data_IF_356357138758
#
_entry.id   IF_356357138758
#
_cell.length_a   1.000
_cell.length_b   1.000
_cell.length_c   1.000
_cell.angle_alpha   90.00
_cell.angle_beta   90.00
_cell.angle_gamma   90.00
#
_symmetry.space_group_name_H-M   'P 1'
#
loop_
_entity.id
_entity.type
_entity.pdbx_description
1 polymer ?
#
# COMPACT_ATOMS: atom_id res chain seq x y z
N UNK A 1 -0.20 -17.31 -16.74
CA UNK A 1 -1.45 -16.90 -15.52
C UNK A 1 -0.47 -15.36 -16.08
N UNK A 2 -1.54 -14.54 -16.70
CA UNK A 2 -1.26 -13.02 -17.08
C UNK A 2 -1.65 -13.00 -16.22
N UNK A 3 -0.73 -11.89 -15.40
CA UNK A 3 -0.74 -10.87 -14.22
C UNK A 3 -1.75 -9.82 -14.54
N UNK A 4 -2.19 -9.23 -14.16
CA UNK A 4 -3.54 -8.15 -14.71
C UNK A 4 -2.84 -6.79 -13.90
N UNK A 5 -3.03 -6.36 -14.73
CA UNK A 5 -1.94 -4.81 -15.03
C UNK A 5 -2.67 -3.99 -13.94
N UNK A 6 -1.81 -3.69 -12.79
CA UNK A 6 -2.44 -2.50 -11.79
C UNK A 6 -2.81 -1.66 -12.58
N UNK A 7 -4.10 -0.48 -11.78
CA UNK A 7 -4.98 0.29 -11.94
C UNK A 7 -4.36 1.84 -11.70
N UNK A 8 -3.19 2.78 -12.71
CA UNK A 8 -2.69 3.81 -12.30
C UNK A 8 -3.59 4.92 -11.71
N UNK A 9 -3.41 5.22 -10.61
CA UNK A 9 -4.02 6.67 -10.29
C UNK A 9 -3.48 8.07 -11.15
N UNK A 10 -4.32 9.22 -10.73
CA UNK A 10 -3.66 9.66 -11.45
C UNK A 10 -2.74 10.83 -10.84
N UNK A 11 -2.49 10.32 -9.46
CA UNK A 11 -1.81 11.32 -8.37
C UNK A 11 -0.38 11.15 -8.62
N UNK A 12 0.72 11.03 -10.03
CA UNK A 12 1.61 11.12 -9.33
C UNK A 12 2.63 9.96 -9.26
N UNK A 13 2.49 8.72 -10.05
CA UNK A 13 2.93 7.60 -10.72
C UNK A 13 2.84 6.76 -9.25
N UNK A 14 1.49 7.03 -8.32
CA UNK A 14 1.03 6.07 -7.66
C UNK A 14 0.04 4.58 -8.49
N UNK A 15 -0.18 3.43 -8.19
CA UNK A 15 -0.86 2.48 -8.67
C UNK A 15 -1.72 1.84 -7.69
N UNK A 16 -2.70 1.36 -7.99
CA UNK A 16 -3.58 0.44 -6.94
C UNK A 16 -3.62 -0.77 -7.54
N UNK A 17 -4.01 -2.04 -6.70
CA UNK A 17 -5.06 -3.20 -6.82
C UNK A 17 -5.50 -3.09 -8.19
N UNK A 18 -5.21 -4.18 -9.36
CA UNK A 18 -6.72 -3.76 -10.66
C UNK A 18 -8.16 -4.99 -9.71
N UNK A 19 -7.58 -5.21 -8.72
CA UNK A 19 -9.11 -5.51 -7.86
C UNK A 19 -9.44 -4.22 -7.02
N UNK A 20 -9.42 -3.54 -6.87
CA UNK A 20 -9.61 -2.25 -5.95
C UNK A 20 -10.94 -1.54 -7.03
N UNK A 21 -11.80 -1.97 -6.56
CA UNK A 21 -13.04 -1.20 -7.14
C UNK A 21 -12.90 0.20 -7.28
N UNK A 22 -13.90 1.08 -7.65
CA UNK A 22 -13.64 2.92 -7.95
C UNK A 22 -14.10 3.43 -6.49
N UNK A 23 -14.19 2.82 -5.53
CA UNK A 23 -14.51 3.13 -3.89
C UNK A 23 -12.81 3.83 -3.56
N UNK A 24 -13.19 4.87 -2.18
CA UNK A 24 -12.58 5.76 -2.19
C UNK A 24 -11.14 5.64 -1.22
N UNK A 25 -10.98 4.23 -1.20
CA UNK A 25 -10.12 4.06 0.34
C UNK A 25 -8.54 2.67 0.26
N UNK A 26 -8.46 2.62 -1.61
CA UNK A 26 -7.71 1.35 -1.67
C UNK A 26 -6.12 1.68 -1.38
N UNK A 27 -5.10 0.63 -1.10
CA UNK A 27 -3.48 1.05 -0.81
C UNK A 27 -2.97 1.39 -2.65
N UNK A 28 -2.86 2.40 -2.12
CA UNK A 28 -1.96 3.13 -3.48
C UNK A 28 -0.21 2.99 -3.13
N UNK A 29 0.43 2.13 -4.11
CA UNK A 29 1.69 2.07 -4.15
C UNK A 29 2.58 2.56 -4.99
N UNK A 30 3.48 3.74 -4.82
CA UNK A 30 4.40 4.13 -6.02
C UNK A 30 6.06 3.52 -5.75
N UNK A 31 6.53 3.16 -6.66
CA UNK A 31 7.79 2.49 -6.78
C UNK A 31 8.96 4.49 -7.10
N UNK A 32 9.80 4.55 -6.17
CA UNK A 32 10.98 5.77 -6.42
C UNK A 32 11.92 5.13 -5.80
N UNK A 33 12.67 4.81 -6.32
CA UNK A 33 14.12 4.50 -6.54
C UNK A 33 14.08 3.44 -6.02
N UNK A 34 14.87 3.75 -4.64
CA UNK A 34 15.19 3.06 -3.66
C UNK A 34 13.86 2.62 -2.90
N UNK A 35 13.14 3.47 -2.85
CA UNK A 35 11.93 3.78 -2.04
C UNK A 35 10.56 3.03 -2.43
N UNK A 36 9.71 2.65 -1.63
CA UNK A 36 8.25 2.50 -2.20
C UNK A 36 7.08 2.94 -1.06
N UNK A 37 6.40 3.70 -1.54
CA UNK A 37 5.74 4.70 -0.82
C UNK A 37 4.31 4.28 -1.26
N UNK A 38 3.69 4.38 0.31
CA UNK A 38 2.15 3.31 0.38
C UNK A 38 1.65 4.93 1.27
N UNK A 39 0.46 5.06 0.37
CA UNK A 39 -0.57 5.90 1.09
C UNK A 39 -2.17 5.38 0.77
N UNK A 40 -2.76 5.96 1.48
CA UNK A 40 -4.54 5.63 1.32
C UNK A 40 -5.49 6.35 0.16
N UNK A 41 -5.98 5.86 -0.38
CA UNK A 41 -6.48 6.42 -1.60
C UNK A 41 -8.11 7.41 -1.56
N UNK A 42 -7.94 7.51 0.00
CA UNK A 42 -8.73 8.57 0.60
C UNK A 42 -8.01 10.05 0.14
N UNK A 43 -8.45 10.60 -0.66
CA UNK A 43 -8.26 12.12 -1.35
C UNK A 43 -9.47 12.54 -0.85
N UNK A 44 -9.39 13.03 0.31
CA UNK A 44 -10.34 14.16 1.15
C UNK A 44 -10.27 14.91 0.63
N UNK A 45 -10.89 16.10 0.53
CA UNK A 45 -11.06 17.60 0.20
C UNK A 45 -9.97 18.22 0.85
N UNK A 46 -9.63 17.99 2.20
CA UNK A 46 -8.07 18.21 2.26
C UNK A 46 -6.96 18.24 1.76
N UNK A 47 -7.01 16.83 0.95
CA UNK A 47 -5.36 16.46 0.14
C UNK A 47 -5.90 16.69 -1.59
N UNK A 48 -6.78 17.29 -1.83
CA UNK A 48 -6.87 17.53 -3.24
C UNK A 48 -6.43 18.75 -3.45
N UNK A 49 -6.02 19.82 -2.43
CA UNK A 49 -5.50 20.79 -2.38
C UNK A 49 -4.01 21.20 -2.48
N UNK A 50 -3.79 20.24 -1.48
CA UNK A 50 -2.51 19.83 -0.89
C UNK A 50 -1.57 18.37 -0.99
N UNK A 51 -1.82 17.72 -2.22
CA UNK A 51 -1.66 16.49 -2.05
C UNK A 51 -0.26 15.97 -1.23
N UNK A 52 1.26 16.82 -1.36
CA UNK A 52 2.26 16.24 -0.73
C UNK A 52 2.02 16.40 0.85
N UNK A 53 0.44 16.83 1.18
CA UNK A 53 0.09 17.05 2.73
C UNK A 53 -0.42 15.08 3.27
N UNK A 54 -0.58 14.70 1.91
CA UNK A 54 -1.48 13.18 2.47
C UNK A 54 -0.14 12.48 3.23
N UNK A 55 -0.57 11.80 3.82
CA UNK A 55 0.22 10.75 4.93
C UNK A 55 0.47 9.62 3.99
N UNK A 56 1.81 9.63 3.89
CA UNK A 56 2.63 8.84 3.09
C UNK A 56 3.54 8.02 3.70
N UNK A 57 3.77 6.64 3.86
CA UNK A 57 4.69 5.55 4.67
C UNK A 57 5.67 5.26 3.69
N UNK A 58 7.30 5.65 3.39
CA UNK A 58 8.11 5.46 2.88
C UNK A 58 9.03 4.10 3.22
N UNK A 59 8.76 2.82 2.65
CA UNK A 59 9.62 1.88 2.79
C UNK A 59 10.67 1.68 1.96
N UNK A 60 11.89 1.20 2.82
CA UNK A 60 12.98 0.74 1.33
C UNK A 60 12.35 -0.40 0.42
N UNK A 61 13.05 -0.17 -1.05
CA UNK A 61 12.60 -1.51 -1.44
C UNK A 61 13.31 -2.82 -1.31
N UNK A 62 14.65 -2.36 -0.78
CA UNK A 62 15.18 -3.90 -0.11
C UNK A 62 13.88 -4.58 0.92
N UNK A 63 12.94 -3.96 1.48
CA UNK A 63 12.28 -4.53 2.82
C UNK A 63 10.76 -4.85 2.25
N UNK A 64 10.54 -4.73 0.78
CA UNK A 64 10.03 -4.60 0.21
C UNK A 64 9.04 -6.15 -0.10
N UNK A 65 9.79 -7.00 -0.62
CA UNK A 65 9.38 -8.53 -0.40
C UNK A 65 8.35 -8.88 1.09
N UNK A 66 9.58 -8.69 1.85
CA UNK A 66 9.20 -8.85 3.23
C UNK A 66 7.94 -8.18 3.35
N UNK A 67 7.67 -7.17 3.49
CA UNK A 67 6.48 -6.29 3.67
C UNK A 67 5.46 -6.83 2.75
N UNK A 68 5.63 -7.31 1.42
CA UNK A 68 4.68 -8.02 0.91
C UNK A 68 4.01 -9.16 1.38
N UNK A 69 5.03 -10.19 2.01
CA UNK A 69 4.58 -11.84 2.10
C UNK A 69 3.71 -11.62 3.75
N UNK A 70 4.17 -10.10 4.86
CA UNK A 70 3.67 -9.79 6.04
C UNK A 70 2.42 -9.54 5.68
N UNK A 71 2.01 -8.98 4.65
CA UNK A 71 0.68 -8.32 4.18
C UNK A 71 -0.40 -9.45 3.67
N UNK A 72 -0.05 -10.40 3.03
CA UNK A 72 -0.34 -11.77 3.18
C UNK A 72 -0.98 -12.70 4.56
N UNK A 73 0.06 -12.38 5.06
CA UNK A 73 0.03 -13.43 6.55
C UNK A 73 -1.30 -12.55 7.48
N UNK A 74 -1.73 -10.87 7.63
CA UNK A 74 -2.32 -10.17 7.98
C UNK A 74 -2.12 -10.43 9.86
N UNK A 75 -1.09 -10.90 10.05
CA UNK A 75 -0.40 -10.59 11.15
C UNK A 75 0.21 -9.48 11.95
N UNK A 76 0.51 -9.79 13.28
CA UNK A 76 0.99 -7.79 13.76
C UNK A 76 2.35 -8.41 13.08
N UNK A 77 2.99 -7.59 12.65
CA UNK A 77 4.33 -7.82 11.85
C UNK A 77 5.55 -6.39 12.27
N UNK A 78 6.23 -6.15 12.01
CA UNK A 78 7.33 -5.27 12.06
C UNK A 78 8.39 -5.39 10.77
N UNK A 79 8.63 -4.51 9.94
CA UNK A 79 9.19 -4.49 8.99
C UNK A 79 10.73 -3.63 8.94
N UNK A 80 11.68 -3.83 9.86
CA UNK A 80 13.00 -3.29 9.55
C UNK A 80 13.01 -2.26 10.63
N UNK A 81 12.08 -1.91 11.61
CA UNK A 81 11.81 -0.99 12.35
C UNK A 81 11.00 0.23 11.43
N UNK A 82 10.92 0.28 10.55
CA UNK A 82 10.19 1.09 9.31
C UNK A 82 8.75 0.93 9.22
N UNK A 83 7.97 0.03 9.34
CA UNK A 83 6.54 0.22 9.18
C UNK A 83 6.21 -1.47 10.51
N UNK A 84 5.29 -0.86 10.67
CA UNK A 84 4.92 -1.86 12.17
C UNK A 84 3.43 -1.92 11.04
N UNK A 85 2.91 -3.83 11.00
CA UNK A 85 1.65 -3.77 10.40
C UNK A 85 0.65 -4.59 11.81
N UNK A 86 -0.39 -3.67 12.06
CA UNK A 86 -1.20 -3.99 13.34
C UNK A 86 -2.80 -4.27 12.79
N UNK A 87 -3.34 -5.67 12.63
CA UNK A 87 -4.55 -5.88 12.74
C UNK A 87 -5.07 -5.40 13.50
N UNK A 88 -6.57 -4.77 13.14
CA UNK A 88 -7.13 -4.10 14.07
C UNK A 88 -8.53 -5.04 14.26
N UNK A 89 -9.36 -5.19 15.34
CA UNK A 89 -10.26 -5.76 15.48
C UNK A 89 -11.47 -5.99 14.96
N UNK A 90 -12.06 -5.44 13.70
CA UNK A 90 -13.04 -5.52 12.88
C UNK A 90 -11.97 -6.26 11.15
N UNK A 91 -10.78 -6.65 11.89
CA UNK A 91 -10.45 -7.47 10.38
C UNK A 91 -9.34 -6.25 9.42
N UNK A 92 -9.59 -5.13 9.84
CA UNK A 92 -8.90 -4.56 9.18
C UNK A 92 -7.18 -4.27 9.14
N UNK A 93 -6.13 -3.61 8.63
CA UNK A 93 -5.50 -3.59 9.04
C UNK A 93 -4.40 -2.04 9.59
N UNK A 94 -4.05 -1.56 10.13
CA UNK A 94 -3.27 -0.29 10.65
C UNK A 94 -1.77 -0.46 10.01
N UNK A 95 -1.21 0.36 9.42
CA UNK A 95 0.61 0.49 8.77
C UNK A 95 1.04 1.88 10.08
N UNK A 96 1.79 1.52 10.71
CA UNK A 96 2.01 2.67 11.18
C UNK A 96 3.24 2.54 11.08
N UNK A 97 4.02 3.69 10.66
CA UNK A 97 5.57 4.10 10.54
C UNK A 97 6.25 5.05 11.76
N UNK A 98 7.33 5.35 11.93
CA UNK A 98 7.76 5.64 13.48
C UNK A 98 7.64 7.15 13.53
N UNK A 99 7.65 7.81 12.67
CA UNK A 99 7.40 9.11 12.34
C UNK A 99 5.86 9.76 12.95
N UNK A 100 4.88 8.54 13.51
CA UNK A 100 3.60 8.14 13.53
C UNK A 100 2.66 8.44 12.56
N UNK A 101 3.53 8.76 10.92
CA UNK A 101 2.44 8.24 9.93
C UNK A 101 1.65 7.13 10.16
N UNK A 102 0.23 6.67 10.58
CA UNK A 102 -0.66 5.73 10.22
C UNK A 102 -1.65 5.86 9.06
N UNK A 103 -1.45 4.87 8.58
CA UNK A 103 -3.21 4.12 7.50
C UNK A 103 -3.43 3.14 7.86
N UNK A 104 -5.21 3.13 7.73
CA UNK A 104 -5.86 2.24 8.35
C UNK A 104 -6.58 1.87 7.12
N UNK A 105 -6.75 0.70 7.07
CA UNK A 105 -7.23 -0.17 6.02
C UNK A 105 -8.70 -0.53 6.62
N UNK A 106 -9.95 -0.43 5.64
CA UNK A 106 -10.88 -1.96 6.05
C UNK A 106 -10.46 -3.13 5.35
N UNK A 107 -10.83 -4.42 6.29
CA UNK A 107 -10.83 -5.73 5.74
C UNK A 107 -11.06 -5.89 4.15
N UNK A 108 -11.89 -4.91 3.52
CA UNK A 108 -12.10 -5.21 1.73
C UNK A 108 -10.89 -4.56 0.68
N UNK A 109 -10.45 -3.56 1.74
CA UNK A 109 -9.24 -3.03 1.34
C UNK A 109 -8.16 -3.78 1.67
N UNK A 110 -7.99 -3.90 2.10
CA UNK A 110 -6.76 -5.27 2.43
C UNK A 110 -7.10 -6.27 1.75
N UNK A 111 -8.16 -6.98 1.58
CA UNK A 111 -8.37 -8.19 0.77
C UNK A 111 -8.03 -7.77 -0.79
N UNK A 112 -8.12 -6.79 -0.98
CA UNK A 112 -8.48 -6.45 -2.60
C UNK A 112 -6.69 -5.79 -3.19
N UNK A 113 -5.92 -5.84 -2.31
CA UNK A 113 -4.48 -5.41 -1.87
C UNK A 113 -3.87 -6.97 -1.94
N UNK A 114 -3.92 -7.83 -0.87
CA UNK A 114 -3.56 -9.00 -1.07
C UNK A 114 -4.01 -9.56 -2.47
N UNK A 115 -5.40 -9.57 -2.58
CA UNK A 115 -5.18 -10.13 -4.52
C UNK A 115 -4.53 -9.50 -5.35
N UNK A 116 -4.11 -8.49 -4.91
CA UNK A 116 -3.24 -7.73 -6.42
C UNK A 116 -1.85 -8.28 -6.11
N UNK A 117 -1.29 -8.53 -4.85
CA UNK A 117 -0.01 -9.48 -4.17
C UNK A 117 -0.01 -10.58 -4.92
N UNK A 118 -1.21 -11.34 -5.25
CA UNK A 118 -1.32 -13.21 -5.32
C UNK A 118 -1.16 -12.88 -6.62
N UNK A 119 -1.94 -11.88 -7.54
CA UNK A 119 -1.76 -11.46 -8.46
C UNK A 119 -0.30 -10.62 -9.37
N UNK A 120 0.86 -10.76 -8.58
CA UNK A 120 2.14 -10.53 -8.88
C UNK A 120 1.89 -8.39 -8.76
N UNK A 121 0.93 -8.00 -8.68
CA UNK A 121 0.40 -6.62 -9.15
C UNK A 121 2.04 -5.68 -8.86
N UNK A 122 2.73 -6.13 -7.49
CA UNK A 122 2.96 -5.19 -6.84
C UNK A 122 4.51 -5.97 -6.78
N UNK A 123 5.05 -6.68 -7.38
CA UNK A 123 6.51 -7.33 -7.89
C UNK A 123 7.01 -6.18 -8.61
N UNK A 124 7.91 -5.99 -7.64
CA UNK A 124 9.23 -5.51 -8.43
C UNK A 124 9.49 -5.83 -9.68
N UNK A 125 9.16 -6.12 -11.10
CA UNK A 125 9.56 -6.50 -11.99
C UNK A 125 10.98 -5.51 -12.04
N UNK A 126 11.66 -6.08 -11.90
CA UNK A 126 13.51 -5.94 -12.13
C UNK A 126 13.25 -5.28 -14.02
N UNK A 127 13.47 -3.97 -13.93
CA UNK A 127 13.54 -3.63 -15.14
C UNK A 127 14.61 -3.92 -15.64
N UNK A 128 15.09 -5.28 -16.43
CA UNK A 128 16.17 -5.35 -16.96
C UNK A 128 16.51 -4.19 -18.35
#
# INVERSE_FOLDING_TARGET
>A
MSAAKPATSKNGGFFKSSHSNDGPACVEVKFDGEWVLLRDSKQTSEYVSAPAMQPTIALPAVHWAAFLDAAVQRGPASIADVVAIEPTRDNGITLRAPDNTTLTYTTSEWDAFVSGIEGGEFSLLEAA
#
